data_IF_871792858356
#
_entry.id   IF_871792858356
#
_cell.length_a   1.000
_cell.length_b   1.000
_cell.length_c   1.000
_cell.angle_alpha   90.00
_cell.angle_beta   90.00
_cell.angle_gamma   90.00
#
_symmetry.space_group_name_H-M   'P 1'
#
loop_
_entity.id
_entity.type
_entity.pdbx_description
1 polymer ?
#
# COMPACT_ATOMS: atom_id res chain seq x y z
N UNK A 1 2.16 19.07 0.81
CA UNK A 1 0.69 19.41 1.21
C UNK A 1 0.30 18.22 2.33
N UNK A 2 -0.18 16.56 1.92
CA UNK A 2 -0.51 15.37 2.54
C UNK A 2 0.72 14.38 3.12
N UNK A 3 1.66 14.14 2.83
CA UNK A 3 3.15 13.60 3.03
C UNK A 3 3.54 14.63 4.11
N UNK A 4 3.68 15.12 4.11
CA UNK A 4 4.00 16.84 4.76
C UNK A 4 3.11 16.67 6.71
N UNK A 5 2.19 15.87 6.52
CA UNK A 5 1.33 15.93 7.51
C UNK A 5 1.91 14.36 8.24
N UNK A 6 1.85 13.20 7.51
CA UNK A 6 2.63 11.99 8.48
C UNK A 6 3.76 12.14 9.37
N UNK A 7 4.46 12.95 8.62
CA UNK A 7 5.89 13.72 9.63
C UNK A 7 5.11 14.01 10.88
N UNK A 8 4.14 14.68 10.99
CA UNK A 8 3.20 15.40 12.65
C UNK A 8 2.84 14.54 12.91
N UNK A 9 2.45 13.24 12.55
CA UNK A 9 1.89 11.88 13.20
C UNK A 9 2.94 11.22 13.82
N UNK A 10 4.31 10.63 13.23
CA UNK A 10 5.36 10.06 13.81
C UNK A 10 6.19 10.99 14.73
N UNK A 11 5.81 12.20 14.75
CA UNK A 11 6.61 13.36 15.62
C UNK A 11 5.48 13.17 17.11
N UNK A 12 4.63 13.12 16.62
CA UNK A 12 3.14 12.81 17.67
C UNK A 12 3.28 11.23 18.13
N UNK A 13 3.90 10.44 17.86
CA UNK A 13 3.76 8.98 18.13
C UNK A 13 2.30 8.12 18.01
N UNK A 14 1.45 8.83 16.59
CA UNK A 14 0.32 8.49 16.09
C UNK A 14 0.51 7.45 15.04
N UNK A 15 0.26 5.77 15.00
CA UNK A 15 0.78 5.05 14.11
C UNK A 15 -0.55 5.60 12.80
N UNK A 16 0.13 5.31 11.38
CA UNK A 16 -0.48 5.65 10.29
C UNK A 16 -0.55 3.95 9.61
N UNK A 17 -1.53 3.48 9.34
CA UNK A 17 -1.70 2.55 8.31
C UNK A 17 -2.46 2.69 6.87
N UNK A 18 -1.34 2.66 6.21
CA UNK A 18 -2.33 2.58 4.69
C UNK A 18 -2.84 1.34 4.08
N UNK A 19 -4.32 1.29 4.19
CA UNK A 19 -4.91 0.35 3.28
C UNK A 19 -5.11 0.82 1.46
N UNK A 20 -4.55 -0.12 0.94
CA UNK A 20 -4.41 0.34 -0.48
C UNK A 20 -5.15 -0.80 -1.13
N UNK A 21 -6.11 0.02 -2.11
CA UNK A 21 -7.49 -0.56 -2.26
C UNK A 21 -7.33 -0.62 -4.00
N UNK A 22 -7.75 -1.34 -4.93
CA UNK A 22 -7.76 -1.42 -6.53
C UNK A 22 -8.74 -0.44 -6.51
N UNK A 23 -8.08 0.65 -8.13
CA UNK A 23 -6.57 0.77 -8.04
C UNK A 23 -6.12 1.85 -7.20
N UNK A 24 -4.65 1.63 -6.90
CA UNK A 24 -4.00 3.26 -5.72
C UNK A 24 -2.84 3.20 -7.25
N UNK A 25 -2.72 4.02 -8.04
CA UNK A 25 -2.05 4.55 -8.70
C UNK A 25 -1.68 5.86 -9.11
N UNK A 26 -0.34 6.63 -9.69
CA UNK A 26 -0.53 7.61 -9.94
C UNK A 26 0.41 8.43 -8.59
N UNK A 27 0.36 9.58 -8.75
CA UNK A 27 0.51 10.77 -7.42
C UNK A 27 0.12 9.97 -5.92
N UNK A 28 -0.39 9.21 -5.52
CA UNK A 28 -1.06 9.10 -4.60
C UNK A 28 -0.25 7.72 -4.29
N UNK A 29 -0.01 6.63 -5.01
CA UNK A 29 1.04 5.62 -4.48
C UNK A 29 2.54 6.17 -4.39
N UNK A 30 2.70 7.17 -5.32
CA UNK A 30 4.60 8.09 -5.22
C UNK A 30 4.23 8.82 -4.29
N UNK A 31 2.94 9.12 -3.00
CA UNK A 31 3.30 10.02 -1.76
C UNK A 31 2.51 9.17 -0.54
N UNK A 32 1.63 9.58 0.02
CA UNK A 32 1.39 9.32 1.44
C UNK A 32 0.56 7.56 1.46
N UNK A 33 0.38 7.16 0.58
CA UNK A 33 0.18 5.51 0.68
C UNK A 33 0.84 4.59 0.80
N UNK A 34 2.38 4.87 0.43
CA UNK A 34 3.12 3.82 0.62
C UNK A 34 4.59 4.57 1.61
N UNK A 35 3.70 5.55 2.31
CA UNK A 35 4.40 6.28 3.34
C UNK A 35 3.81 5.81 4.86
N UNK A 36 3.06 4.72 4.47
CA UNK A 36 2.43 3.82 6.14
C UNK A 36 3.59 3.50 7.17
N UNK A 37 3.04 3.17 8.23
CA UNK A 37 3.79 2.62 9.52
C UNK A 37 3.75 1.13 9.05
N UNK A 38 2.48 0.83 8.51
CA UNK A 38 2.14 -0.25 7.76
C UNK A 38 1.35 -0.24 6.23
N UNK A 39 1.84 -0.58 5.51
CA UNK A 39 1.34 -0.74 4.65
C UNK A 39 0.71 -2.33 3.84
N UNK A 40 -0.59 -2.16 3.45
CA UNK A 40 -1.27 -3.67 3.65
C UNK A 40 -2.45 -3.05 2.15
N UNK A 41 -2.84 -4.36 1.42
CA UNK A 41 -3.34 -4.13 0.55
C UNK A 41 -4.82 -5.07 0.75
N UNK A 42 -6.04 -5.52 -0.39
CA UNK A 42 -6.38 -6.58 -0.39
C UNK A 42 -6.17 -7.23 -1.91
N UNK A 43 -6.47 -8.50 -1.90
CA UNK A 43 -5.77 -9.35 -2.94
C UNK A 43 -6.27 -8.91 -3.77
N UNK A 44 -5.05 -9.19 -5.02
CA UNK A 44 -5.34 -9.16 -6.52
C UNK A 44 -5.09 -7.03 -7.06
N UNK A 45 -4.93 -6.18 -5.92
CA UNK A 45 -5.19 -4.78 -5.73
C UNK A 45 -4.34 -3.82 -6.66
N UNK A 46 -4.52 -3.58 -7.91
CA UNK A 46 -3.70 -2.66 -8.93
C UNK A 46 -3.13 -1.70 -8.17
N UNK A 47 -1.55 -1.93 -7.73
CA UNK A 47 -0.61 -0.67 -7.37
C UNK A 47 0.50 -0.24 -7.78
N UNK A 48 0.50 0.94 -8.15
CA UNK A 48 1.82 1.47 -8.91
C UNK A 48 1.73 3.14 -9.55
N UNK A 49 2.91 3.78 -9.67
CA UNK A 49 2.76 4.81 -10.07
C UNK A 49 2.75 5.05 -11.29
N UNK A 50 3.14 4.31 -12.47
CA UNK A 50 2.51 4.82 -13.99
C UNK A 50 1.74 2.90 -14.38
N UNK A 51 0.88 3.43 -15.01
CA UNK A 51 -0.53 2.39 -15.42
C UNK A 51 0.60 1.65 -16.36
N UNK A 52 0.05 -0.46 -16.48
CA UNK A 52 0.82 -1.18 -16.87
C UNK A 52 1.18 -0.46 -18.80
N UNK A 53 0.26 0.47 -19.29
CA UNK A 53 -0.16 0.30 -20.60
C UNK A 53 0.88 1.56 -20.74
N UNK A 54 1.37 2.34 -19.83
CA UNK A 54 2.66 2.79 -20.25
C UNK A 54 4.35 2.56 -20.07
N UNK A 55 4.11 1.61 -19.34
CA UNK A 55 5.13 1.12 -18.95
C UNK A 55 5.67 0.28 -19.94
N UNK A 56 4.49 -0.54 -20.53
CA UNK A 56 4.41 -1.98 -21.50
C UNK A 56 5.21 -0.70 -22.77
N UNK A 57 4.44 0.07 -23.42
CA UNK A 57 4.81 1.16 -24.34
C UNK A 57 6.00 1.29 -24.29
N UNK A 58 6.97 2.00 -23.04
CA UNK A 58 8.37 2.08 -22.85
C UNK A 58 9.26 1.50 -22.75
N UNK A 59 8.71 0.45 -22.29
CA UNK A 59 10.18 -0.77 -22.00
C UNK A 59 10.13 -1.72 -23.45
N UNK A 60 9.08 -1.63 -24.07
CA UNK A 60 8.80 -2.56 -25.13
C UNK A 60 9.24 -4.20 -24.75
N UNK A 61 8.83 -4.75 -23.49
CA UNK A 61 9.01 -5.66 -23.05
C UNK A 61 7.82 -6.29 -22.62
N UNK A 62 7.38 -7.18 -22.54
CA UNK A 62 6.37 -8.05 -21.86
C UNK A 62 6.21 -7.71 -20.30
N UNK A 63 5.10 -7.29 -19.39
CA UNK A 63 5.25 -6.93 -18.22
C UNK A 63 5.76 -8.30 -17.58
N UNK A 64 6.16 -8.68 -15.99
CA UNK A 64 5.73 -10.05 -15.31
C UNK A 64 4.40 -10.71 -15.27
N UNK A 65 4.16 -12.01 -14.69
CA UNK A 65 2.56 -12.10 -14.46
C UNK A 65 2.29 -11.21 -13.08
N UNK A 66 1.37 -10.85 -12.80
CA UNK A 66 0.55 -10.00 -11.78
C UNK A 66 1.59 -9.00 -11.32
N UNK A 67 2.20 -8.20 -12.47
CA UNK A 67 3.07 -7.36 -12.46
C UNK A 67 1.76 -6.12 -11.69
N UNK A 68 2.41 -5.34 -10.84
CA UNK A 68 1.50 -4.23 -9.69
C UNK A 68 0.87 -4.91 -9.36
N UNK A 69 0.22 -6.67 -9.05
CA UNK A 69 -0.85 -6.65 -8.26
C UNK A 69 -0.31 -6.87 -6.68
N UNK A 70 -1.11 -6.47 -5.78
CA UNK A 70 -1.00 -6.86 -4.42
C UNK A 70 0.15 -8.13 -4.24
N UNK A 71 0.27 -8.73 -5.23
CA UNK A 71 0.79 -10.42 -4.58
C UNK A 71 1.95 -10.19 -4.75
N UNK A 72 2.27 -9.12 -6.32
CA UNK A 72 3.85 -8.93 -7.01
C UNK A 72 4.82 -7.78 -6.16
N UNK A 73 3.97 -6.35 -5.31
CA UNK A 73 4.23 -5.55 -4.33
C UNK A 73 4.91 -6.48 -3.21
N UNK A 74 4.00 -7.41 -2.45
CA UNK A 74 4.25 -7.88 -0.81
C UNK A 74 5.81 -8.89 -1.36
N UNK A 75 5.24 -9.83 -2.36
CA UNK A 75 6.84 -10.39 -2.73
C UNK A 75 7.98 -9.35 -2.77
N UNK A 76 7.92 -8.16 -3.11
CA UNK A 76 8.95 -7.43 -3.72
C UNK A 76 9.56 -6.33 -2.63
N UNK A 77 8.31 -6.64 -1.08
CA UNK A 77 8.80 -6.10 -0.22
C UNK A 77 8.31 -4.56 0.22
N UNK A 78 7.25 -4.21 -0.63
CA UNK A 78 6.28 -2.80 -0.74
C UNK A 78 5.45 -3.29 0.22
N UNK A 79 4.50 -4.23 0.77
CA UNK A 79 3.54 -4.11 1.47
C UNK A 79 3.87 -5.39 3.13
N UNK A 80 3.17 -4.86 3.75
CA UNK A 80 3.86 -6.24 4.91
C UNK A 80 2.67 -7.10 5.06
N UNK A 81 1.51 -6.97 4.23
CA UNK A 81 0.84 -8.23 4.02
C UNK A 81 -0.60 -7.83 3.34
N UNK A 82 -1.15 -9.18 3.43
CA UNK A 82 -2.44 -8.87 2.10
C UNK A 82 -4.02 -9.38 3.05
N UNK A 83 -4.79 -8.85 3.12
CA UNK A 83 -6.30 -9.44 3.98
C UNK A 83 -7.32 -8.83 2.69
N UNK A 84 -8.26 -10.45 2.95
CA UNK A 84 -9.21 -10.24 2.45
C UNK A 84 -10.43 -9.44 3.21
N UNK A 85 -11.09 -8.69 2.41
CA UNK A 85 -12.09 -7.91 3.04
C UNK A 85 -13.48 -8.04 4.22
N UNK A 86 -13.38 -9.63 4.18
CA UNK A 86 -13.68 -10.30 5.60
C UNK A 86 -13.43 -10.03 6.63
N UNK A 87 -11.64 -10.14 6.68
CA UNK A 87 -11.08 -10.60 7.53
C UNK A 87 -10.81 -8.57 8.22
N UNK A 88 -10.68 -7.64 7.17
CA UNK A 88 -10.32 -6.35 7.49
C UNK A 88 -10.76 -5.32 8.58
N UNK A 89 -11.53 -6.20 9.13
CA UNK A 89 -12.42 -5.24 10.62
C UNK A 89 -11.20 -6.26 11.75
N UNK A 90 -11.60 -7.35 11.73
CA UNK A 90 -10.66 -7.38 12.79
C UNK A 90 -9.21 -7.40 12.64
N UNK A 91 -8.25 -7.95 11.30
CA UNK A 91 -7.03 -7.02 11.35
C UNK A 91 -6.94 -5.87 11.94
N UNK A 92 -7.50 -4.52 11.05
CA UNK A 92 -8.03 -3.16 11.71
C UNK A 92 -7.49 -3.02 13.20
N UNK A 93 -8.84 -4.35 13.93
CA UNK A 93 -8.64 -4.32 15.50
C UNK A 93 -7.64 -4.81 16.09
N UNK A 94 -6.92 -5.72 15.95
CA UNK A 94 -6.15 -5.82 16.21
C UNK A 94 -4.23 -4.93 16.23
N UNK A 95 -4.47 -4.49 15.15
CA UNK A 95 -3.06 -3.77 14.77
C UNK A 95 -3.73 -2.57 15.54
N UNK A 96 -4.82 -1.80 15.98
CA UNK A 96 -5.22 -0.83 16.99
C UNK A 96 -4.42 -1.34 18.50
N UNK A 97 -4.81 -2.75 18.66
CA UNK A 97 -4.57 -3.32 19.77
C UNK A 97 -3.54 -3.53 20.05
N UNK A 98 -2.77 -3.51 19.00
CA UNK A 98 -1.17 -3.84 19.15
C UNK A 98 -0.61 -2.36 19.36
N UNK A 99 -0.57 -1.11 19.21
CA UNK A 99 0.03 0.27 19.29
C UNK A 99 -0.51 0.95 19.86
N UNK A 100 -1.92 0.83 20.65
CA UNK A 100 -2.39 1.41 22.11
C UNK A 100 -1.65 0.42 23.08
N UNK A 101 -1.22 -0.60 23.32
CA UNK A 101 -0.64 -1.09 24.37
C UNK A 101 0.99 -1.33 24.29
N UNK A 102 1.59 -0.03 23.48
CA UNK A 102 2.66 -0.03 23.40
C UNK A 102 3.11 1.52 23.27
#
# INVERSE_FOLDING_TARGET
>A
KTSAKLTQLARARIPYFSFLTDPTTGGVTASFAMLGDINFAEPKALIGFAGPRVIKETIKKELPEGFQTSEFLLEHGFLDFIVDRKNLKETISDLLYFFDNN
#
